data_IF_496461283342
#
_entry.id   IF_496461283342
#
_cell.length_a   1.000
_cell.length_b   1.000
_cell.length_c   1.000
_cell.angle_alpha   90.00
_cell.angle_beta   90.00
_cell.angle_gamma   90.00
#
_symmetry.space_group_name_H-M   'P 1'
#
loop_
_entity.id
_entity.type
_entity.pdbx_description
1 polymer ?
#
# COMPACT_ATOMS: atom_id res chain seq x y z
N UNK A 1 -17.65 0.17 -81.43
CA UNK A 1 -17.58 1.41 -81.75
C UNK A 1 -17.97 2.29 -80.63
N UNK A 2 -18.23 3.37 -80.18
CA UNK A 2 -18.19 4.02 -78.71
C UNK A 2 -16.98 3.87 -77.86
N UNK A 3 -16.06 5.10 -78.06
CA UNK A 3 -16.10 6.35 -77.58
C UNK A 3 -14.93 6.77 -76.16
N UNK A 4 -14.04 7.10 -75.75
CA UNK A 4 -13.82 8.19 -75.62
C UNK A 4 -13.56 8.55 -74.31
N UNK A 5 -12.80 9.12 -73.71
CA UNK A 5 -11.92 10.64 -73.73
C UNK A 5 -10.95 10.40 -72.77
N UNK A 6 -9.63 11.23 -73.42
CA UNK A 6 -8.65 11.48 -72.40
C UNK A 6 -8.59 12.92 -71.71
N UNK A 7 -8.05 13.20 -70.84
CA UNK A 7 -7.36 15.08 -70.50
C UNK A 7 -7.73 14.74 -68.70
N UNK A 8 -7.24 15.65 -68.22
CA UNK A 8 -5.55 15.72 -68.29
C UNK A 8 -5.24 16.10 -66.66
N UNK A 9 -3.89 17.07 -66.79
CA UNK A 9 -2.79 17.92 -66.37
C UNK A 9 -2.03 17.68 -65.14
N UNK A 10 -1.30 17.64 -65.26
CA UNK A 10 0.31 18.53 -64.61
C UNK A 10 0.44 19.04 -63.33
N UNK A 11 1.29 18.62 -62.66
CA UNK A 11 2.60 19.84 -61.38
C UNK A 11 1.62 20.38 -60.69
N UNK A 12 2.24 20.05 -58.93
CA UNK A 12 2.86 20.92 -58.52
C UNK A 12 3.60 20.13 -57.43
N UNK A 13 4.68 20.93 -56.91
CA UNK A 13 5.80 20.52 -56.05
C UNK A 13 5.05 20.72 -54.41
N UNK A 14 6.27 20.33 -53.69
CA UNK A 14 6.43 20.64 -52.04
C UNK A 14 5.12 21.21 -51.10
N UNK A 15 4.89 20.67 -50.14
CA UNK A 15 4.84 21.24 -48.64
C UNK A 15 4.87 20.41 -47.82
N UNK A 16 6.29 20.35 -46.79
CA UNK A 16 6.02 20.10 -45.29
C UNK A 16 5.04 19.62 -44.58
N UNK A 17 5.09 18.69 -44.41
CA UNK A 17 4.35 18.38 -42.70
C UNK A 17 5.06 18.03 -41.82
N UNK A 18 5.40 18.70 -40.83
CA UNK A 18 5.76 18.79 -39.15
C UNK A 18 4.48 18.18 -38.39
N UNK A 19 5.04 17.45 -37.34
CA UNK A 19 4.55 17.33 -36.27
C UNK A 19 3.86 15.82 -36.11
N UNK A 20 3.71 14.86 -35.15
CA UNK A 20 4.59 15.22 -33.64
C UNK A 20 4.51 13.81 -32.93
N UNK A 21 5.56 13.51 -32.14
CA UNK A 21 5.91 12.37 -30.67
C UNK A 21 4.81 11.86 -31.08
N UNK A 22 5.11 10.17 -30.77
CA UNK A 22 4.57 9.55 -30.43
C UNK A 22 5.71 8.83 -28.60
N UNK A 23 4.31 9.04 -28.00
CA UNK A 23 4.77 7.29 -27.14
C UNK A 23 3.49 7.07 -26.66
N UNK A 24 3.10 5.93 -27.10
CA UNK A 24 2.25 5.39 -26.55
C UNK A 24 2.63 3.60 -25.62
N UNK A 25 3.04 3.51 -24.45
CA UNK A 25 2.80 2.83 -23.54
C UNK A 25 2.00 3.29 -22.41
N UNK A 26 1.16 2.53 -21.60
CA UNK A 26 0.04 3.17 -21.09
C UNK A 26 0.18 2.96 -19.77
N UNK A 27 -0.44 3.89 -19.14
CA UNK A 27 -0.87 4.36 -17.71
C UNK A 27 -1.35 2.95 -17.03
N UNK A 28 0.05 2.55 -16.40
CA UNK A 28 -0.38 1.23 -15.15
C UNK A 28 0.17 2.16 -13.80
N UNK A 29 -0.62 3.04 -13.67
CA UNK A 29 -0.98 3.54 -11.80
C UNK A 29 -2.49 3.87 -12.38
N UNK A 30 -3.40 3.59 -11.76
CA UNK A 30 -4.89 3.53 -11.26
C UNK A 30 -4.86 4.07 -10.05
N UNK A 31 -4.19 5.49 -9.71
CA UNK A 31 -3.94 6.14 -8.34
C UNK A 31 -5.89 6.59 -8.38
N UNK A 32 -6.79 6.40 -7.75
CA UNK A 32 -8.06 6.32 -7.94
C UNK A 32 -8.12 7.98 -7.04
N UNK A 33 -8.31 8.65 -8.35
CA UNK A 33 -8.68 10.16 -7.83
C UNK A 33 -10.19 10.21 -7.80
N UNK A 34 -11.16 9.66 -6.40
CA UNK A 34 -11.84 10.28 -6.19
C UNK A 34 -12.05 9.97 -4.54
N UNK A 35 -12.66 11.33 -4.05
CA UNK A 35 -13.05 11.79 -2.90
C UNK A 35 -12.12 11.82 -1.51
N UNK A 36 -11.28 13.09 -1.36
CA UNK A 36 -10.27 12.74 -0.17
C UNK A 36 -11.11 12.95 1.19
N UNK A 37 -11.94 12.17 1.39
CA UNK A 37 -12.43 11.45 2.69
C UNK A 37 -11.05 11.24 3.62
N UNK A 38 -10.55 12.01 4.40
CA UNK A 38 -9.26 12.50 5.41
C UNK A 38 -9.82 10.96 5.96
N UNK A 39 -9.27 9.84 5.45
CA UNK A 39 -9.45 8.76 6.54
C UNK A 39 -8.74 8.88 7.63
N UNK A 40 -9.16 9.16 8.97
CA UNK A 40 -8.10 9.56 9.70
C UNK A 40 -7.88 8.12 10.45
N UNK A 41 -7.87 7.44 9.68
CA UNK A 41 -7.63 5.70 10.12
C UNK A 41 -6.10 5.58 11.18
N UNK A 42 -6.16 4.98 11.86
CA UNK A 42 -5.12 5.09 13.17
C UNK A 42 -4.64 3.84 13.51
N UNK A 43 -3.46 2.92 13.35
CA UNK A 43 -2.94 1.75 14.18
C UNK A 43 -2.43 2.17 15.40
N UNK A 44 -3.17 1.84 16.25
CA UNK A 44 -2.89 2.24 18.09
C UNK A 44 -2.17 1.16 18.45
N UNK A 45 -1.05 1.14 18.66
CA UNK A 45 -0.28 0.13 19.85
C UNK A 45 -1.21 -0.78 20.67
N UNK A 46 -1.28 -1.81 20.60
CA UNK A 46 -1.96 -2.32 21.57
C UNK A 46 -1.17 -3.74 22.57
N UNK A 47 -0.01 -3.84 22.25
CA UNK A 47 0.88 -4.76 22.82
C UNK A 47 1.13 -4.58 24.31
N UNK A 48 1.36 -5.73 25.33
CA UNK A 48 1.42 -5.07 26.82
C UNK A 48 2.82 -4.74 26.84
N UNK A 49 3.82 -4.91 25.37
CA UNK A 49 5.36 -4.52 25.93
C UNK A 49 6.05 -5.76 26.47
N UNK A 50 5.54 -6.93 26.68
CA UNK A 50 6.40 -8.01 26.97
C UNK A 50 7.54 -8.32 26.21
N UNK A 51 8.59 -8.58 26.34
CA UNK A 51 9.63 -8.42 25.78
C UNK A 51 10.73 -9.94 26.80
N UNK A 52 9.80 -10.25 27.40
CA UNK A 52 10.60 -11.46 28.25
C UNK A 52 11.02 -12.69 27.51
N UNK A 53 10.41 -13.32 26.56
CA UNK A 53 10.57 -14.37 25.57
C UNK A 53 11.48 -13.74 24.71
N UNK A 54 11.96 -12.89 24.15
CA UNK A 54 13.04 -12.19 23.78
C UNK A 54 14.64 -12.02 24.15
N UNK A 55 14.52 -11.80 25.46
CA UNK A 55 15.56 -10.83 25.91
C UNK A 55 15.53 -11.87 27.62
N UNK A 56 16.83 -12.25 27.75
CA UNK A 56 16.83 -12.66 28.58
C UNK A 56 17.03 -11.68 30.12
N UNK A 57 17.36 -10.37 29.74
CA UNK A 57 17.53 -9.10 30.01
C UNK A 57 16.66 -7.74 30.02
N UNK A 58 15.63 -7.84 31.02
CA UNK A 58 14.63 -6.63 30.80
C UNK A 58 15.25 -5.28 30.26
N UNK A 59 16.41 -5.09 30.64
CA UNK A 59 16.85 -3.94 30.63
C UNK A 59 17.36 -3.37 28.74
N UNK A 60 17.09 -4.43 28.11
CA UNK A 60 17.17 -5.00 26.19
C UNK A 60 15.77 -4.40 25.45
N UNK A 61 14.78 -4.33 26.43
CA UNK A 61 13.38 -4.70 26.31
C UNK A 61 13.06 -3.44 24.92
N UNK A 62 12.74 -3.12 23.56
CA UNK A 62 12.53 -2.39 22.66
C UNK A 62 11.66 -1.36 23.33
N UNK A 63 11.34 -0.70 22.91
CA UNK A 63 10.35 0.65 23.17
C UNK A 63 9.33 -0.13 22.36
N UNK A 64 8.00 0.24 22.90
CA UNK A 64 6.65 -0.37 21.91
C UNK A 64 6.66 0.80 21.33
N UNK A 65 6.15 0.50 19.46
CA UNK A 65 5.93 1.58 18.73
C UNK A 65 5.13 2.18 18.83
N UNK A 66 5.20 3.41 18.56
CA UNK A 66 3.85 5.36 18.06
C UNK A 66 2.79 4.13 17.63
N UNK A 67 2.02 5.24 17.37
CA UNK A 67 0.74 4.87 16.55
C UNK A 67 1.09 5.31 15.39
N UNK A 68 0.60 4.68 14.27
CA UNK A 68 0.80 4.25 12.98
C UNK A 68 -0.50 4.86 12.33
N UNK A 69 0.14 6.20 11.25
CA UNK A 69 -1.31 7.11 10.53
C UNK A 69 -1.51 6.54 9.46
N UNK A 70 -2.64 6.02 9.59
CA UNK A 70 -2.81 5.22 7.91
C UNK A 70 -2.82 6.35 6.55
N UNK A 71 -2.22 6.17 4.67
CA UNK A 71 -3.06 7.40 4.21
C UNK A 71 -4.12 7.44 3.78
N UNK A 72 -4.69 8.64 3.14
CA UNK A 72 -5.95 8.48 2.35
C UNK A 72 -6.05 7.36 1.57
N UNK A 73 -7.39 7.05 1.37
CA UNK A 73 -8.22 6.59 0.65
C UNK A 73 -7.68 6.23 -0.52
N UNK A 74 -7.28 4.81 -0.89
CA UNK A 74 -6.92 4.69 -1.84
C UNK A 74 -5.29 4.37 -2.47
N UNK A 75 -4.80 4.89 -0.97
CA UNK A 75 -3.26 4.67 -1.32
C UNK A 75 -3.08 3.65 -0.41
N UNK A 76 -1.43 2.67 -0.39
CA UNK A 76 -1.21 1.98 0.90
C UNK A 76 0.15 2.10 1.05
N UNK A 77 0.21 1.60 2.39
CA UNK A 77 0.92 2.04 3.36
C UNK A 77 2.19 0.68 3.40
N UNK A 78 3.35 0.69 3.55
CA UNK A 78 4.07 -0.50 3.94
C UNK A 78 4.54 -0.18 5.25
N UNK A 79 4.33 -1.09 6.08
CA UNK A 79 4.40 -1.41 7.05
C UNK A 79 6.09 -2.25 7.55
N UNK A 80 7.46 -2.34 8.36
CA UNK A 80 8.16 -3.21 8.49
C UNK A 80 9.53 -2.30 9.34
N UNK A 81 10.24 -2.97 9.35
CA UNK A 81 11.50 -2.57 10.49
C UNK A 81 12.42 -1.47 9.57
N UNK A 82 12.44 -1.59 8.26
CA UNK A 82 13.48 -1.02 7.44
C UNK A 82 12.79 0.22 6.59
N UNK A 83 11.40 -0.05 6.54
CA UNK A 83 10.46 0.81 5.85
C UNK A 83 10.20 2.48 6.05
N UNK A 84 10.20 3.30 5.01
CA UNK A 84 10.59 4.95 5.20
C UNK A 84 9.36 5.33 5.43
N UNK A 85 8.81 6.01 6.55
CA UNK A 85 7.58 6.94 6.96
C UNK A 85 6.42 5.81 8.08
N UNK A 86 5.78 5.96 8.13
CA UNK A 86 4.69 6.01 9.37
C UNK A 86 4.23 4.65 9.47
N UNK A 87 5.12 3.58 8.70
CA UNK A 87 4.70 2.29 9.13
C UNK A 87 6.07 1.31 9.47
N UNK A 88 6.67 2.52 10.00
CA UNK A 88 8.29 2.36 10.26
C UNK A 88 8.41 1.69 11.83
N UNK A 89 8.43 0.45 12.22
CA UNK A 89 8.11 -0.43 12.95
C UNK A 89 9.33 -0.74 13.33
N UNK A 90 10.68 -0.09 14.51
CA UNK A 90 11.69 -0.68 15.16
C UNK A 90 11.51 -1.55 15.53
N UNK A 91 11.48 -3.15 15.36
CA UNK A 91 11.19 -3.77 16.28
C UNK A 91 12.33 -4.95 15.81
N UNK A 92 12.53 -5.55 16.51
CA UNK A 92 13.59 -6.93 15.83
C UNK A 92 12.65 -8.24 15.47
N UNK A 93 11.70 -8.16 16.01
CA UNK A 93 10.81 -9.12 15.66
C UNK A 93 9.91 -8.95 14.21
N UNK A 94 9.91 -7.70 13.66
CA UNK A 94 9.72 -7.45 12.67
C UNK A 94 10.18 -6.87 11.46
N UNK A 95 10.16 -7.78 10.04
CA UNK A 95 11.20 -7.88 8.76
C UNK A 95 11.37 -6.47 8.60
N UNK A 96 12.26 -6.40 7.51
CA UNK A 96 12.71 -5.51 7.19
C UNK A 96 11.60 -4.49 6.51
N UNK A 97 10.84 -5.15 5.47
CA UNK A 97 9.46 -5.13 4.53
C UNK A 97 8.59 -6.32 5.09
N UNK A 98 8.02 -5.87 6.28
CA UNK A 98 6.81 -7.30 6.82
C UNK A 98 5.73 -7.18 5.76
N UNK A 99 4.75 -5.70 6.42
CA UNK A 99 3.52 -6.36 5.81
C UNK A 99 3.05 -4.93 4.97
N UNK A 100 1.70 -4.69 3.86
CA UNK A 100 1.57 -3.79 3.28
C UNK A 100 0.00 -3.61 3.68
N UNK A 101 -0.40 -2.21 3.97
CA UNK A 101 -1.60 -2.27 4.46
C UNK A 101 -2.22 -1.19 3.46
N UNK A 102 -3.51 -1.77 2.55
CA UNK A 102 -3.96 -0.76 1.48
C UNK A 102 -5.07 -0.37 2.27
N UNK A 103 -5.53 1.08 1.73
CA UNK A 103 -6.65 1.56 2.69
C UNK A 103 -7.49 1.50 0.88
N UNK A 104 -8.76 0.84 1.05
CA UNK A 104 -9.47 1.26 0.02
C UNK A 104 -10.43 2.65 0.14
N UNK A 105 -10.66 2.89 -1.42
CA UNK A 105 -11.73 4.07 -1.86
C UNK A 105 -12.94 4.09 -0.53
N UNK A 106 -13.69 3.14 -0.32
CA UNK A 106 -14.47 2.89 0.62
C UNK A 106 -14.40 2.81 1.66
N UNK A 107 -13.17 2.65 2.69
CA UNK A 107 -12.85 3.00 3.92
C UNK A 107 -12.37 1.72 4.44
N UNK A 108 -11.98 0.68 3.67
CA UNK A 108 -12.14 -0.82 3.83
C UNK A 108 -11.00 -0.91 3.91
N UNK A 109 -10.04 -1.24 5.04
CA UNK A 109 -8.51 -1.67 5.33
C UNK A 109 -7.94 -3.01 4.97
N UNK A 110 -7.20 -3.13 4.15
CA UNK A 110 -6.44 -4.27 3.69
C UNK A 110 -4.97 -4.74 4.16
N UNK A 111 -4.50 -5.62 4.81
CA UNK A 111 -3.34 -6.11 5.12
C UNK A 111 -3.09 -7.34 4.10
N UNK A 112 -1.40 -7.13 4.13
CA UNK A 112 -0.98 -7.68 2.92
C UNK A 112 0.20 -8.74 3.51
N UNK A 113 0.57 -9.55 4.19
CA UNK A 113 1.95 -9.87 4.34
C UNK A 113 2.67 -10.06 3.38
N UNK A 114 3.75 -9.54 3.45
CA UNK A 114 5.25 -9.96 2.62
C UNK A 114 6.03 -10.85 2.56
N UNK A 115 5.48 -12.16 3.21
CA UNK A 115 6.30 -13.25 3.55
C UNK A 115 7.33 -12.64 4.78
N UNK A 116 6.76 -12.52 5.66
CA UNK A 116 7.20 -12.25 6.76
C UNK A 116 7.74 -13.49 7.71
N UNK A 117 8.95 -12.84 8.02
CA UNK A 117 9.41 -14.33 9.11
C UNK A 117 8.56 -14.78 10.17
N UNK A 118 7.78 -14.07 10.98
CA UNK A 118 7.26 -14.29 12.39
C UNK A 118 5.93 -14.97 12.07
N UNK A 119 5.68 -14.34 10.66
CA UNK A 119 3.65 -14.22 9.78
C UNK A 119 3.10 -13.02 10.86
N UNK A 120 2.04 -12.67 9.98
CA UNK A 120 0.90 -11.31 10.70
C UNK A 120 -0.39 -12.12 10.71
N UNK A 121 -1.03 -11.93 12.30
CA UNK A 121 -2.21 -11.76 12.48
C UNK A 121 -3.07 -11.21 12.64
N UNK A 122 -4.00 -11.30 12.21
CA UNK A 122 -5.82 -10.68 12.48
C UNK A 122 -6.67 -11.25 13.19
N UNK A 123 -6.78 -10.84 14.35
CA UNK A 123 -8.14 -11.28 15.25
C UNK A 123 -7.95 -12.09 16.13
N UNK A 124 -6.52 -12.91 16.36
CA UNK A 124 -6.15 -14.37 16.21
C UNK A 124 -6.23 -15.53 15.23
N UNK A 125 -6.30 -14.65 13.75
CA UNK A 125 -6.25 -15.73 12.54
C UNK A 125 -4.92 -15.43 12.28
N UNK A 126 -4.57 -16.38 11.78
CA UNK A 126 -3.12 -16.27 10.68
C UNK A 126 -3.47 -15.55 9.49
N UNK A 127 -2.78 -14.56 8.70
CA UNK A 127 -2.98 -14.15 7.68
C UNK A 127 -2.33 -14.94 6.64
N UNK A 128 -2.40 -15.23 5.64
CA UNK A 128 -1.56 -16.23 4.30
C UNK A 128 -0.81 -14.99 3.65
N UNK A 129 0.77 -15.23 3.46
CA UNK A 129 1.81 -14.71 3.34
C UNK A 129 0.84 -14.19 1.60
N UNK A 130 1.43 -12.91 1.54
CA UNK A 130 1.03 -12.47 -0.37
C UNK A 130 0.19 -12.19 -0.41
N UNK A 131 -1.18 -12.28 0.61
CA UNK A 131 -2.68 -12.95 0.60
C UNK A 131 -3.33 -11.58 1.56
N UNK A 132 -3.95 -10.65 0.36
CA UNK A 132 -5.14 -9.40 0.92
C UNK A 132 -5.74 -10.20 2.13
N UNK A 133 -6.24 -9.81 3.48
CA UNK A 133 -6.73 -10.20 4.52
C UNK A 133 -7.45 -8.72 4.85
N UNK A 134 -8.68 -8.76 4.94
CA UNK A 134 -9.55 -7.68 5.09
C UNK A 134 -9.40 -6.69 6.61
N UNK A 135 -9.20 -5.89 7.01
CA UNK A 135 -8.87 -5.68 8.57
C UNK A 135 -10.11 -4.51 8.64
N UNK A 136 -11.13 -4.89 9.35
CA UNK A 136 -12.10 -3.55 9.96
C UNK A 136 -11.97 -3.15 10.94
N UNK A 137 -12.60 -1.84 11.17
CA UNK A 137 -11.85 -0.87 12.32
C UNK A 137 -12.59 -1.38 13.47
N UNK A 138 -11.78 -1.16 14.38
CA UNK A 138 -12.06 -1.96 15.86
C UNK A 138 -11.38 -2.86 16.31
N UNK A 139 -10.57 -3.75 15.06
CA UNK A 139 -9.80 -4.95 14.96
C UNK A 139 -8.10 -4.81 15.18
N UNK A 140 -7.98 -5.95 15.54
CA UNK A 140 -6.23 -5.90 16.18
C UNK A 140 -5.73 -6.73 15.10
N UNK A 141 -4.56 -6.10 14.46
CA UNK A 141 -3.98 -6.60 13.32
C UNK A 141 -2.51 -6.67 14.44
N UNK A 142 -1.35 -7.84 14.01
CA UNK A 142 -0.12 -8.41 15.20
C UNK A 142 1.19 -8.78 13.82
N UNK A 143 1.77 -7.77 14.13
CA UNK A 143 2.69 -8.12 12.97
C UNK A 143 4.03 -8.49 13.36
N UNK A 144 4.29 -10.23 13.12
CA UNK A 144 5.35 -10.65 14.19
C UNK A 144 5.03 -10.92 15.38
N UNK A 145 5.26 -10.38 16.31
CA UNK A 145 5.36 -10.51 18.12
C UNK A 145 4.01 -10.13 19.01
N UNK A 146 2.58 -10.65 19.61
CA UNK A 146 1.68 -10.13 20.34
C UNK A 146 1.96 -9.30 21.00
N UNK A 147 2.90 -9.17 21.79
CA UNK A 147 3.26 -8.96 23.13
C UNK A 147 3.60 -7.01 22.75
N UNK A 148 4.65 -7.30 21.31
CA UNK A 148 5.22 -5.76 21.01
C UNK A 148 4.61 -5.02 19.78
N UNK A 149 4.73 -6.15 18.91
CA UNK A 149 3.55 -5.55 16.97
C UNK A 149 2.67 -5.46 17.00
N UNK A 150 1.33 -5.76 17.75
CA UNK A 150 0.21 -5.78 18.24
C UNK A 150 -0.48 -4.53 18.29
N UNK A 151 -1.19 -3.60 17.13
CA UNK A 151 -2.01 -2.57 16.65
C UNK A 151 -3.53 -3.17 16.84
N UNK A 152 -4.22 -1.51 16.86
CA UNK A 152 -6.36 -1.73 17.14
C UNK A 152 -6.21 -0.50 16.03
N UNK A 153 -6.55 -1.36 14.58
CA UNK A 153 -7.27 -0.70 13.79
C UNK A 153 -8.34 1.16 14.24
N UNK A 154 -7.94 1.96 14.59
CA UNK A 154 -9.07 2.71 15.01
C UNK A 154 -9.49 4.00 14.19
N UNK A 155 -10.84 3.70 13.41
CA UNK A 155 -11.17 5.41 12.69
C UNK A 155 -11.23 6.44 13.41
N UNK A 156 -10.93 7.75 13.01
CA UNK A 156 -10.96 8.54 13.58
C UNK A 156 -12.13 9.64 12.74
N UNK A 157 -12.66 9.33 11.83
CA UNK A 157 -13.48 10.01 11.14
C UNK A 157 -14.65 10.63 11.64
N UNK A 158 -14.35 11.53 12.67
CA UNK A 158 -15.63 12.54 12.98
C UNK A 158 -16.54 13.05 11.88
#
# INVERSE_FOLDING_TARGET
>A
SSTRCRLPSKNNVAAHSRRLCRPRLTLEKAASARCLRTSALRLIPSGSGDCGHLYDDPSECPTLPDIITLPDAGTSLLVGREVDGEGCIALPTVSGVHARVDVSGNGGVTVTDLDSTNGTYVENDTCDANRPTPLQVGKTVTFGDPFLAKFTLVDDSE
#
